data_IF_462856322307
#
_entry.id   IF_462856322307
#
_cell.length_a   1.000
_cell.length_b   1.000
_cell.length_c   1.000
_cell.angle_alpha   90.00
_cell.angle_beta   90.00
_cell.angle_gamma   90.00
#
_symmetry.space_group_name_H-M   'P 1'
#
loop_
_entity.id
_entity.type
_entity.pdbx_description
1 polymer ?
#
# COMPACT_ATOMS: atom_id res chain seq x y z
N UNK A 1 -8.17 -7.56 9.27
CA UNK A 1 -7.57 -7.83 7.85
C UNK A 1 -7.90 -9.36 7.30
N UNK A 2 -7.71 -10.26 8.14
CA UNK A 2 -8.80 -11.35 7.68
C UNK A 2 -10.26 -11.73 6.34
N UNK A 3 -10.68 -10.67 7.56
CA UNK A 3 -12.27 -10.63 7.17
C UNK A 3 -12.59 -9.88 6.22
N UNK A 4 -11.67 -8.65 5.57
CA UNK A 4 -12.07 -8.01 3.91
C UNK A 4 -11.17 -9.19 3.30
N UNK A 5 -10.14 -9.55 3.21
CA UNK A 5 -9.93 -10.56 2.44
C UNK A 5 -10.76 -11.41 1.87
N UNK A 6 -11.64 -12.59 3.06
CA UNK A 6 -12.71 -13.13 2.75
C UNK A 6 -14.16 -12.57 2.10
N UNK A 7 -14.39 -10.76 2.22
CA UNK A 7 -15.44 -10.55 1.62
C UNK A 7 -15.27 -9.84 0.46
N UNK A 8 -13.92 -10.16 -0.32
CA UNK A 8 -13.26 -10.20 -1.42
C UNK A 8 -13.24 -11.37 -2.22
N UNK A 9 -12.99 -12.46 -1.58
CA UNK A 9 -12.93 -13.39 -1.95
C UNK A 9 -14.40 -14.51 -2.27
N UNK A 10 -14.92 -13.86 -1.36
CA UNK A 10 -16.85 -14.30 -1.59
C UNK A 10 -17.81 -13.14 -2.61
N UNK A 11 -16.87 -11.99 -2.85
CA UNK A 11 -17.85 -10.66 -4.11
C UNK A 11 -18.76 -10.27 -3.07
N UNK A 12 -18.52 -9.99 -1.61
CA UNK A 12 -19.18 -9.23 -0.86
C UNK A 12 -19.38 -7.72 -1.22
N UNK A 13 -20.52 -7.24 -2.20
CA UNK A 13 -20.45 -6.04 -2.40
C UNK A 13 -21.67 -4.79 -1.56
N UNK A 14 -21.42 -3.98 -1.84
CA UNK A 14 -21.89 -3.00 -1.31
C UNK A 14 -21.73 -2.10 -0.12
N UNK A 15 -22.82 -1.57 1.22
CA UNK A 15 -22.26 -0.86 2.20
C UNK A 15 -21.69 -1.83 3.16
N UNK A 16 -21.69 -3.07 3.28
CA UNK A 16 -20.83 -3.82 3.85
C UNK A 16 -19.55 -3.52 4.15
N UNK A 17 -18.86 -4.09 2.76
CA UNK A 17 -17.56 -4.07 2.50
C UNK A 17 -17.09 -2.80 2.87
N UNK A 18 -17.78 -1.52 2.57
CA UNK A 18 -17.87 -0.10 2.24
C UNK A 18 -17.24 -0.21 3.94
N UNK A 19 -18.14 -0.09 5.14
CA UNK A 19 -18.30 -0.25 6.44
C UNK A 19 -17.38 -1.28 6.89
N UNK A 20 -16.59 -2.42 6.40
CA UNK A 20 -15.73 -2.78 6.74
C UNK A 20 -14.29 -2.39 6.74
N UNK A 21 -14.14 -1.94 5.20
CA UNK A 21 -13.14 -1.30 4.96
C UNK A 21 -12.47 0.27 5.83
N UNK A 22 -13.52 0.79 5.89
CA UNK A 22 -13.74 2.20 6.79
C UNK A 22 -13.17 1.91 8.22
N UNK A 23 -13.45 0.71 8.64
CA UNK A 23 -13.46 0.31 10.13
C UNK A 23 -12.09 0.04 10.35
N UNK A 24 -11.43 -0.56 9.50
CA UNK A 24 -9.79 -1.20 8.86
C UNK A 24 -9.16 0.00 8.96
N UNK A 25 -9.54 1.25 7.82
CA UNK A 25 -8.77 2.34 7.54
C UNK A 25 -8.42 2.84 8.77
N UNK A 26 -8.75 3.00 10.22
CA UNK A 26 -8.89 3.83 11.39
C UNK A 26 -7.87 2.91 12.02
N UNK A 27 -7.77 1.33 11.83
CA UNK A 27 -6.86 1.17 12.46
C UNK A 27 -5.72 0.32 12.01
N UNK A 28 -5.43 1.33 10.68
CA UNK A 28 -3.99 0.88 9.78
C UNK A 28 -3.06 0.88 10.54
N UNK A 29 -3.21 2.22 11.33
CA UNK A 29 -1.55 2.61 12.62
C UNK A 29 -1.00 1.72 13.54
N UNK A 30 -1.70 0.33 13.58
CA UNK A 30 -2.19 -0.40 14.59
C UNK A 30 -1.55 -2.21 13.73
N UNK A 31 -1.74 -2.16 12.17
CA UNK A 31 -1.11 -3.43 11.87
C UNK A 31 0.25 -3.01 11.35
N UNK A 32 0.54 -4.87 11.25
CA UNK A 32 1.52 -5.04 10.70
C UNK A 32 1.77 -5.18 8.72
N UNK A 33 2.76 -5.19 8.00
CA UNK A 33 2.97 -5.46 6.76
C UNK A 33 2.46 -6.65 6.26
N UNK A 34 2.70 -8.02 7.47
CA UNK A 34 1.67 -8.62 6.92
C UNK A 34 0.47 -9.21 7.06
N UNK A 35 -0.04 -8.24 7.64
CA UNK A 35 -1.49 -7.99 7.70
C UNK A 35 -2.10 -7.47 6.08
N UNK A 36 -1.04 -7.08 5.64
CA UNK A 36 -1.63 -6.41 4.34
C UNK A 36 -1.02 -7.22 2.92
N UNK A 37 -0.53 -8.51 3.53
CA UNK A 37 0.00 -9.16 2.07
C UNK A 37 -1.12 -10.03 1.34
N UNK A 38 -1.82 -9.58 1.06
CA UNK A 38 -2.83 -10.29 0.51
C UNK A 38 -2.99 -10.55 -0.84
N UNK A 39 -2.82 -11.91 -1.02
CA UNK A 39 -3.15 -12.78 -2.31
C UNK A 39 -3.84 -11.94 -3.07
N UNK A 40 -3.49 -11.50 -4.32
CA UNK A 40 -4.40 -11.05 -5.58
C UNK A 40 -5.41 -12.56 -5.82
N UNK A 41 -6.33 -12.14 -6.26
CA UNK A 41 -7.63 -13.19 -6.59
C UNK A 41 -7.07 -13.80 -7.62
N UNK A 42 -6.73 -12.99 -8.58
CA UNK A 42 -6.56 -13.36 -9.98
C UNK A 42 -5.14 -14.14 -10.17
N UNK A 43 -4.43 -14.14 -9.15
CA UNK A 43 -3.18 -15.06 -9.03
C UNK A 43 -2.04 -14.94 -10.10
N UNK A 44 -2.41 -14.77 -11.29
CA UNK A 44 -1.65 -14.83 -12.08
C UNK A 44 -0.70 -13.77 -13.04
N UNK A 45 -1.28 -12.69 -12.49
CA UNK A 45 -0.50 -11.19 -12.72
C UNK A 45 0.24 -10.74 -11.53
N UNK A 46 -0.12 -9.89 -10.65
CA UNK A 46 0.03 -9.27 -9.47
C UNK A 46 0.33 -10.54 -8.27
N UNK A 47 1.23 -10.59 -7.03
CA UNK A 47 1.48 -11.32 -6.21
C UNK A 47 0.35 -10.54 -5.26
N UNK A 48 0.55 -9.40 -5.26
CA UNK A 48 -0.52 -8.76 -3.87
C UNK A 48 -1.08 -7.50 -4.57
N UNK A 49 -2.75 -7.62 -4.32
CA UNK A 49 -3.55 -6.82 -4.58
C UNK A 49 -3.25 -5.26 -3.70
N UNK A 50 -2.69 -4.48 -4.37
CA UNK A 50 -2.30 -2.97 -4.01
C UNK A 50 -3.55 -2.21 -4.16
N UNK A 51 -4.12 -2.33 -5.08
CA UNK A 51 -5.69 -1.08 -4.94
C UNK A 51 -6.53 -1.40 -3.78
N UNK A 52 -6.41 -2.32 -2.81
CA UNK A 52 -7.01 -2.66 -1.40
C UNK A 52 -6.42 -1.91 -0.42
N UNK A 53 -4.80 -1.91 -0.50
CA UNK A 53 -4.72 -0.94 0.46
C UNK A 53 -4.36 0.62 -0.05
N UNK A 54 -3.80 0.99 -1.48
CA UNK A 54 -4.34 1.99 -1.92
C UNK A 54 -5.69 2.53 -1.52
N UNK A 55 -6.85 1.89 -1.76
CA UNK A 55 -8.03 2.41 -1.15
C UNK A 55 -8.09 2.12 0.33
N UNK A 56 -7.24 1.17 1.02
CA UNK A 56 -7.72 1.61 2.58
C UNK A 56 -6.91 2.94 3.32
N UNK A 57 -5.69 3.68 2.81
CA UNK A 57 -4.79 4.43 2.64
C UNK A 57 -6.02 6.19 2.56
N UNK A 58 -6.56 5.90 1.39
CA UNK A 58 -7.64 6.83 1.11
C UNK A 58 -8.68 6.96 2.17
N UNK A 59 -8.82 6.11 2.70
CA UNK A 59 -9.98 6.32 3.89
C UNK A 59 -9.68 6.40 5.19
N UNK A 60 -8.20 6.35 5.24
CA UNK A 60 -7.69 6.34 6.14
C UNK A 60 -7.19 8.38 6.15
N UNK A 61 -7.02 9.08 4.69
CA UNK A 61 -6.96 10.41 4.75
C UNK A 61 -8.06 11.01 5.14
N UNK A 62 -9.32 10.83 4.55
CA UNK A 62 -10.64 10.83 4.75
C UNK A 62 -10.79 11.25 6.10
N UNK A 63 -10.66 10.58 7.06
CA UNK A 63 -10.69 10.53 8.67
C UNK A 63 -10.49 11.99 8.98
N UNK A 64 -11.44 11.97 10.03
CA UNK A 64 -11.72 13.76 10.60
C UNK A 64 -10.14 13.82 11.43
N UNK A 65 -9.31 14.53 10.41
CA UNK A 65 -7.95 14.85 11.17
C UNK A 65 -7.48 13.67 11.91
N UNK A 66 -6.40 12.77 11.03
CA UNK A 66 -5.59 11.78 12.08
C UNK A 66 -4.35 12.80 12.45
N UNK A 67 -4.32 12.06 13.63
CA UNK A 67 -2.86 12.40 14.53
C UNK A 67 -1.41 12.65 13.52
N UNK A 68 -0.70 13.34 14.05
CA UNK A 68 0.74 12.57 13.46
C UNK A 68 1.30 11.74 13.47
N UNK A 69 0.81 10.75 14.89
CA UNK A 69 1.13 9.21 15.18
C UNK A 69 0.98 9.10 14.50
N UNK A 70 -0.44 8.94 14.35
CA UNK A 70 -1.24 7.73 13.48
C UNK A 70 -0.82 8.16 11.99
N UNK A 71 -0.07 9.54 11.60
CA UNK A 71 -0.01 9.04 9.88
C UNK A 71 1.07 8.94 10.00
N UNK A 72 2.08 8.91 10.74
CA UNK A 72 3.84 8.31 11.16
C UNK A 72 3.58 6.98 10.86
N UNK A 73 2.70 6.47 11.82
CA UNK A 73 2.95 4.71 11.86
C UNK A 73 1.98 4.46 10.91
N UNK A 74 1.41 5.02 9.89
CA UNK A 74 0.84 4.04 8.33
C UNK A 74 1.58 4.57 7.54
N UNK A 75 2.54 5.43 7.62
CA UNK A 75 3.59 5.66 6.57
C UNK A 75 4.48 4.84 6.43
N UNK A 76 5.22 4.52 7.92
CA UNK A 76 5.88 3.31 8.28
C UNK A 76 5.57 2.07 7.62
N UNK A 77 4.12 1.45 7.85
CA UNK A 77 3.59 0.19 7.58
C UNK A 77 3.54 0.07 6.48
N UNK A 78 3.05 1.22 5.39
CA UNK A 78 3.33 1.67 4.09
C UNK A 78 4.50 1.46 3.09
N UNK A 79 5.14 1.97 3.45
CA UNK A 79 7.20 2.05 3.49
C UNK A 79 6.99 -0.23 3.32
N UNK A 80 6.93 -0.28 4.42
CA UNK A 80 7.51 -1.85 5.09
C UNK A 80 6.56 -2.52 3.67
N UNK A 81 5.24 -2.04 3.55
CA UNK A 81 4.32 -3.14 2.39
C UNK A 81 4.84 -2.48 1.05
N UNK A 82 5.14 -1.80 0.62
CA UNK A 82 5.73 -1.53 -0.87
C UNK A 82 6.97 -1.84 -0.65
N UNK A 83 7.63 -2.17 0.08
CA UNK A 83 9.50 -2.88 0.06
C UNK A 83 9.05 -4.62 -0.30
N UNK A 84 7.91 -4.73 0.62
CA UNK A 84 7.68 -6.45 -0.02
C UNK A 84 7.02 -6.49 -1.15
N UNK A 85 6.11 -5.99 -1.69
CA UNK A 85 5.10 -5.70 -3.14
C UNK A 85 6.20 -5.75 -4.38
N UNK A 86 7.60 -4.46 -3.74
CA UNK A 86 8.56 -4.32 -4.83
C UNK A 86 9.13 -5.90 -5.82
N UNK A 87 9.25 -6.76 -4.63
CA UNK A 87 9.48 -7.82 -5.11
C UNK A 87 8.83 -9.09 -5.91
N UNK A 88 7.56 -8.42 -6.10
CA UNK A 88 6.62 -8.83 -7.91
C UNK A 88 6.80 -8.18 -9.07
N UNK A 89 7.48 -8.53 -9.57
CA UNK A 89 7.90 -8.39 -11.09
C UNK A 89 7.10 -8.27 -11.93
N UNK A 90 5.95 -7.89 -11.62
CA UNK A 90 4.52 -7.87 -12.71
C UNK A 90 3.64 -6.35 -11.80
N UNK A 91 4.67 -5.88 -10.87
CA UNK A 91 3.88 -4.81 -10.23
C UNK A 91 3.98 -3.32 -11.30
N UNK A 92 3.58 -2.91 -12.02
CA UNK A 92 3.02 -1.81 -12.30
C UNK A 92 3.94 -0.43 -11.75
N UNK A 93 4.79 0.42 -12.16
CA UNK A 93 5.40 1.43 -11.97
C UNK A 93 4.26 2.58 -11.28
N UNK A 94 2.78 2.68 -11.68
CA UNK A 94 2.26 3.27 -12.01
C UNK A 94 1.49 3.07 -10.58
N UNK A 95 1.27 1.89 -10.33
CA UNK A 95 0.94 1.49 -8.34
C UNK A 95 1.76 1.32 -7.37
N UNK A 96 2.72 1.32 -7.74
CA UNK A 96 4.16 1.66 -6.66
C UNK A 96 3.66 3.49 -6.28
N UNK A 97 4.04 3.86 -7.05
CA UNK A 97 4.37 5.31 -6.98
C UNK A 97 3.30 6.17 -6.63
N UNK A 98 1.43 5.75 -7.42
CA UNK A 98 0.31 6.30 -6.66
C UNK A 98 0.24 6.13 -5.18
N UNK A 99 0.70 4.46 -4.67
CA UNK A 99 0.23 4.35 -3.70
C UNK A 99 1.34 5.66 -2.55
N UNK A 100 2.95 5.18 -2.95
CA UNK A 100 3.48 6.40 -2.46
C UNK A 100 3.78 7.40 -2.12
N UNK A 101 2.99 8.33 -2.85
CA UNK A 101 2.61 9.36 -3.64
C UNK A 101 1.25 9.72 -2.18
N UNK A 102 0.44 8.68 -2.21
CA UNK A 102 -0.53 9.25 -0.95
C UNK A 102 -0.05 9.43 0.52
N UNK A 103 1.10 9.28 0.64
CA UNK A 103 1.52 9.07 2.17
C UNK A 103 2.87 10.15 2.31
N UNK A 104 3.41 10.80 0.81
CA UNK A 104 4.46 11.83 0.26
C UNK A 104 4.66 13.01 1.98
N UNK A 105 3.05 13.54 2.10
CA UNK A 105 3.32 14.72 3.08
C UNK A 105 3.04 14.09 4.94
N UNK A 106 3.14 13.24 5.14
CA UNK A 106 3.08 12.21 6.04
C UNK A 106 4.34 12.37 7.18
N UNK A 107 3.85 12.67 8.41
CA UNK A 107 5.54 12.64 9.14
C UNK A 107 6.15 11.65 8.75
N UNK A 108 7.71 11.55 9.13
CA UNK A 108 8.31 10.00 8.75
C UNK A 108 9.44 10.81 9.73
N UNK A 109 10.55 9.66 10.52
CA UNK A 109 11.56 9.97 11.48
C UNK A 109 12.59 9.37 10.63
N UNK A 110 12.08 8.53 9.58
CA UNK A 110 13.30 7.88 8.82
C UNK A 110 13.09 7.78 7.57
N UNK A 111 13.26 8.11 6.55
CA UNK A 111 12.55 7.52 4.66
C UNK A 111 13.65 6.28 4.62
N UNK A 112 14.18 5.73 5.51
CA UNK A 112 15.14 4.27 5.12
C UNK A 112 13.97 2.82 4.53
N UNK A 113 12.96 2.99 5.05
CA UNK A 113 11.97 2.23 4.39
C UNK A 113 11.63 2.47 3.29
N UNK A 114 11.16 4.11 3.01
CA UNK A 114 10.97 4.19 1.55
C UNK A 114 12.38 3.86 0.24
N UNK A 115 13.09 4.28 1.12
CA UNK A 115 14.40 4.10 0.04
C UNK A 115 14.86 2.52 -0.46
N UNK A 116 14.60 1.69 1.01
CA UNK A 116 14.79 0.33 0.68
C UNK A 116 13.25 -0.04 -0.17
N UNK A 117 12.21 0.31 -0.22
CA UNK A 117 11.23 0.21 -1.40
C UNK A 117 11.50 0.45 -2.82
N UNK A 118 12.32 1.34 -3.01
CA UNK A 118 12.41 2.01 -4.07
C UNK A 118 13.77 1.30 -4.82
N UNK A 119 14.69 0.81 -3.45
CA UNK A 119 16.16 -0.03 -4.27
C UNK A 119 15.67 -1.33 -4.63
N UNK A 120 14.35 -1.68 -4.24
CA UNK A 120 13.89 -3.31 -4.12
C UNK A 120 13.90 -3.01 -5.67
N UNK A 121 12.35 -2.04 -5.67
CA UNK A 121 11.60 -2.07 -7.02
C UNK A 121 12.40 -1.84 -8.21
N UNK A 122 13.64 -0.74 -8.28
CA UNK A 122 14.46 -0.48 -8.87
C UNK A 122 15.28 -2.21 -9.50
N UNK A 123 15.86 -2.82 -8.52
CA UNK A 123 16.53 -3.62 -8.39
C UNK A 123 15.73 -5.10 -9.23
N UNK A 124 14.16 -5.43 -9.17
CA UNK A 124 13.66 -6.49 -9.73
C UNK A 124 12.78 -5.43 -10.91
N UNK A 125 12.90 -4.50 -11.34
CA UNK A 125 12.40 -3.90 -12.77
C UNK A 125 13.67 -2.90 -13.30
N UNK A 126 14.59 -4.15 -13.99
CA UNK A 126 15.50 -3.62 -14.85
C UNK A 126 15.18 -2.47 -15.80
N UNK A 127 14.05 -3.07 -16.69
CA UNK A 127 13.53 -2.90 -18.35
C UNK A 127 12.92 -1.67 -17.63
N UNK A 128 12.94 -0.65 -16.75
CA UNK A 128 12.35 0.96 -16.52
C UNK A 128 13.10 1.62 -17.39
N UNK A 129 12.04 2.62 -17.83
CA UNK A 129 12.70 3.78 -18.64
C UNK A 129 13.64 4.48 -17.37
N UNK A 130 15.05 5.32 -18.32
CA UNK A 130 15.02 6.54 -18.01
C UNK A 130 14.15 7.95 -17.20
N UNK A 131 12.98 7.87 -17.24
CA UNK A 131 12.13 8.70 -16.59
C UNK A 131 11.45 7.87 -16.18
N UNK A 132 10.42 6.96 -16.22
CA UNK A 132 10.19 6.24 -14.89
C UNK A 132 10.67 5.80 -13.91
N UNK A 133 12.41 5.05 -14.20
CA UNK A 133 13.35 5.84 -12.62
C UNK A 133 13.23 7.26 -12.23
N UNK A 134 12.85 8.21 -12.87
CA UNK A 134 12.96 9.29 -12.11
C UNK A 134 11.63 9.89 -11.10
N UNK A 135 10.61 8.99 -12.24
CA UNK A 135 9.15 9.29 -11.65
C UNK A 135 9.38 8.42 -9.92
N UNK A 136 10.26 7.15 -9.87
CA UNK A 136 10.01 6.62 -8.57
C UNK A 136 11.24 7.23 -7.56
N UNK A 137 12.19 7.91 -8.11
CA UNK A 137 13.17 8.41 -7.15
C UNK A 137 12.46 9.25 -6.43
N UNK A 138 11.64 10.26 -6.94
CA UNK A 138 11.09 11.66 -6.55
C UNK A 138 10.50 12.12 -5.41
#
# INVERSE_FOLDING_TARGET
>A
LKLLHASIVLECEGDLRRNLMQRISRQLGDATVSDLLFSSPNGEFALYNIDIVHELVQLFKLEDEPTDVSKARVARLVDGYLAEAACDPALPSTQFVNLAELISGFPRSSHDGLYRAIDMYLKEHPDLSKSEKRRICR
#
